data_IF_127143126965
#
_entry.id   IF_127143126965
#
_cell.length_a   1.000
_cell.length_b   1.000
_cell.length_c   1.000
_cell.angle_alpha   90.00
_cell.angle_beta   90.00
_cell.angle_gamma   90.00
#
_symmetry.space_group_name_H-M   'P 1'
#
loop_
_entity.id
_entity.type
_entity.pdbx_description
1 polymer ?
2 polymer ?
3 polymer ?
4 non-polymer ?
#
loop_
_entity_poly.entity_id
_entity_poly.type
_entity_poly.pdbx_seq_one_letter_code
_entity_poly.pdbx_strand_id
3 'polyribonucleotide' 'GCUAGCGAGACCCCGUCUCUGCCGGGCGCGGUGGCGCGCGCCUGUAGUCCCAGCUACUCGGGAGGCUGAGGUGGGAGGAUCGCUAGUC' ?
#
# COMPACT_ATOMS: atom_id res chain seq x y z
CA UNK A 4 17.41 10.26 8.36
CA UNK A 5 14.34 11.34 6.37
CA UNK A 6 13.18 7.81 5.50
CA UNK A 7 14.61 6.06 8.55
CA UNK A 8 13.10 8.80 10.72
CA UNK A 9 9.82 8.96 8.81
CA UNK A 10 9.11 5.26 9.35
CA UNK A 11 9.63 5.72 13.10
CA UNK A 12 7.00 8.47 13.29
CA UNK A 13 4.63 6.35 11.22
CA UNK A 14 5.12 3.22 13.33
CA UNK A 15 4.54 5.57 16.25
CA UNK A 16 1.08 6.46 14.96
CA UNK A 17 0.20 2.86 14.14
CA UNK A 18 0.95 1.89 17.74
CA UNK A 19 -0.64 4.95 19.36
CA UNK A 20 -3.98 3.70 18.01
CA UNK A 21 -3.85 1.01 15.27
CA UNK A 22 -7.60 1.36 14.84
CA UNK A 23 -7.90 5.03 13.85
CA UNK A 24 -4.95 5.34 11.48
CA UNK A 25 -4.47 4.16 7.89
CA UNK A 26 -1.74 4.15 5.24
CA UNK A 27 -2.11 5.29 1.63
CA UNK A 28 0.31 4.54 -1.22
CA UNK A 29 0.07 6.57 -4.44
CA UNK A 30 1.94 5.28 -7.50
CA UNK A 31 2.04 7.65 -10.48
CA UNK A 32 3.92 5.82 -13.26
CA UNK A 33 3.69 8.63 -15.83
CA UNK A 34 5.21 11.56 -13.92
CA UNK A 35 7.22 8.74 -12.38
CA UNK A 36 7.03 8.99 -8.59
CA UNK A 37 5.93 7.07 -5.50
CA UNK A 38 4.23 8.42 -2.37
CA UNK A 39 3.59 6.84 1.02
CA UNK A 40 1.37 8.42 3.65
CA UNK A 41 0.24 7.35 7.11
CA UNK A 42 -2.45 9.51 8.66
CA UNK A 43 -4.86 9.55 11.58
CA UNK A 44 -6.81 12.51 10.21
CA UNK A 45 -5.13 14.60 12.89
CA UNK A 46 -1.54 14.04 11.77
CA UNK A 47 -0.56 14.07 8.10
CA UNK A 48 2.81 12.34 7.79
CA UNK A 49 3.73 11.91 4.12
CA UNK A 50 6.84 10.83 2.17
CA UNK A 51 7.46 11.32 -1.56
CA UNK A 52 10.13 9.84 -3.82
CA UNK A 53 11.11 9.70 -7.49
CA UNK A 54 14.42 7.82 -7.30
CA UNK A 55 14.32 4.08 -8.09
CA UNK A 56 16.31 2.73 -5.14
CA UNK A 57 13.50 3.81 -2.80
CA UNK A 58 10.75 1.42 -3.94
CA UNK A 59 12.01 -1.64 -2.06
CA UNK A 60 11.98 -0.11 1.43
CA UNK A 61 8.65 1.62 0.79
CA UNK A 62 7.08 -1.70 -0.18
CA UNK A 63 8.54 -3.43 2.88
CA UNK A 64 7.24 -0.70 5.18
CA UNK A 65 3.89 -1.49 3.56
CA UNK A 66 4.09 -5.27 3.86
CA UNK A 67 5.11 -4.93 7.50
CA UNK A 68 2.42 -2.50 8.65
CA UNK A 69 0.02 -5.06 7.20
CA UNK A 70 1.48 -7.84 9.34
CA UNK A 71 0.95 -5.81 12.51
CA UNK A 72 -2.68 -5.36 11.45
CA UNK A 73 -3.13 -9.10 10.97
CA UNK A 74 -0.99 -10.24 13.91
CA UNK B 1 -16.33 -4.14 -4.92
CA UNK B 2 -15.03 -6.80 -2.55
CA UNK B 3 -13.06 -9.63 -4.15
CA UNK B 4 -11.48 -12.87 -2.99
CA UNK B 5 -7.75 -13.21 -2.26
CA UNK B 6 -6.86 -14.15 -5.84
CA UNK B 7 -9.27 -12.05 -7.93
CA UNK B 8 -7.99 -8.90 -6.20
CA UNK B 9 -4.44 -9.50 -7.44
CA UNK B 10 -5.43 -9.91 -11.09
CA UNK B 11 -7.64 -6.82 -10.96
CA UNK B 12 -4.78 -4.93 -9.32
CA UNK B 13 -2.22 -5.93 -11.96
CA UNK B 14 -4.59 -4.37 -14.49
CA UNK B 15 -4.92 -1.10 -12.58
CA UNK B 16 -1.18 -0.61 -13.10
CA UNK B 17 -1.38 -1.67 -16.75
CA UNK B 18 -4.41 0.60 -17.18
CA UNK B 19 -2.37 3.56 -15.89
CA UNK B 20 1.10 3.09 -17.35
CA UNK B 21 0.43 5.98 -19.74
CA UNK B 22 -1.25 8.28 -17.20
CA UNK B 23 -3.29 8.44 -14.00
CA UNK B 24 -2.43 7.41 -10.45
CA UNK B 25 -2.78 4.01 -8.78
CA UNK B 26 -3.97 4.28 -5.17
CA UNK B 27 -3.69 1.65 -2.44
CA UNK B 28 -4.67 2.05 1.20
CA UNK B 29 -4.00 -0.54 3.91
CA UNK B 30 -5.99 -0.72 7.15
CA UNK B 31 -6.72 -2.67 10.35
CA UNK B 32 -10.27 -4.03 9.97
CA UNK B 33 -12.97 -5.58 12.18
CA UNK B 34 -16.71 -4.93 11.90
CA UNK B 53 -7.77 -10.66 12.82
CA UNK B 54 -7.99 -8.98 9.41
CA UNK B 55 -6.95 -5.92 7.41
CA UNK B 56 -8.76 -4.04 4.63
CA UNK B 57 -6.89 -3.56 1.36
CA UNK B 58 -8.18 -1.13 -1.27
CA UNK B 59 -7.02 -0.17 -4.77
CA UNK B 60 -8.33 2.48 -7.16
CA UNK B 61 -7.29 4.13 -10.43
CA UNK B 62 -9.90 6.84 -10.06
CA UNK B 63 -12.45 5.04 -12.21
CA UNK B 64 -12.65 1.47 -10.96
CA UNK B 65 -12.58 0.46 -7.29
CA UNK B 66 -11.51 -2.86 -5.77
CA UNK B 67 -10.78 -4.17 -2.28
CA UNK B 68 -10.11 -7.38 -0.38
CA UNK B 69 -9.83 -8.65 3.19
CA UNK B 70 -6.57 -10.29 4.22
CA UNK B 71 -6.48 -12.50 7.31
CA UNK B 72 -3.60 -14.04 9.29
CA UNK B 73 -4.50 -17.39 7.70
CA UNK B 74 -3.24 -16.35 4.25
CA UNK B 75 -0.90 -13.38 4.80
CA UNK B 76 2.18 -15.46 3.95
CA UNK B 77 0.82 -16.91 0.71
CA UNK B 78 -0.81 -13.61 -0.27
CA UNK B 79 2.15 -11.38 0.55
CA UNK B 80 4.39 -13.57 -1.59
CA UNK B 81 2.51 -12.73 -4.79
CA UNK B 82 1.47 -9.26 -3.60
CA UNK B 83 5.12 -8.38 -3.01
CA UNK B 84 6.24 -9.51 -6.47
CA UNK B 85 3.30 -7.66 -8.01
CA UNK B 86 4.15 -4.31 -6.40
CA UNK B 87 7.86 -4.58 -7.23
CA UNK B 88 7.40 -5.57 -10.87
CA UNK B 89 4.62 -3.13 -11.80
CA UNK B 90 6.28 -0.17 -10.09
CA UNK B 91 9.50 -0.09 -12.11
CA UNK B 92 9.28 3.37 -13.64
CA UNK B 93 10.93 5.76 -11.21
CA UNK B 94 14.27 7.60 -11.54
X LIG D 1 -42.58 -25.95 19.00
X LIG E 1 -54.20 -24.71 42.17
#
# INVERSE_FOLDING_TARGET
PQYQTWEEFSRAAEKLYLADPMKARVVLKYRHSDGNLCVKVTDDLVCLVYKTDQAQDVKKIEKFHSQLMRLMVAKEARNVTMETE
VLLESEQFLTELTRLFQKCRTSGSVYITLKKYDGRTKPIPKKGTVEGFEPADNKCLLRATDGKKKISTVVSSKEVNKFQMAYSNLLRANMDGLKKRDKKNKTKKTK
EU3 EU
EU3 EU
#
